data_IF_374732820791
#
_entry.id   IF_374732820791
#
_cell.length_a   1.000
_cell.length_b   1.000
_cell.length_c   1.000
_cell.angle_alpha   90.00
_cell.angle_beta   90.00
_cell.angle_gamma   90.00
#
_symmetry.space_group_name_H-M   'P 1'
#
loop_
_entity.id
_entity.type
_entity.pdbx_description
1 polymer ?
#
# COMPACT_ATOMS: atom_id res chain seq x y z
N UNK A 1 15.93 16.17 -3.39
CA UNK A 1 16.41 14.77 -3.99
C UNK A 1 16.52 15.39 -5.10
N UNK A 2 17.89 15.60 -5.83
CA UNK A 2 17.83 16.26 -7.15
C UNK A 2 18.72 15.06 -8.05
N UNK A 3 17.67 15.09 -9.20
CA UNK A 3 17.64 13.76 -10.01
C UNK A 3 18.31 14.53 -11.00
N UNK A 4 19.37 14.54 -10.81
CA UNK A 4 20.53 15.35 -12.18
C UNK A 4 21.39 14.37 -12.17
N UNK A 5 20.61 13.30 -13.53
CA UNK A 5 21.26 12.74 -14.41
C UNK A 5 21.36 13.19 -15.84
N UNK A 6 22.66 13.98 -16.41
CA UNK A 6 22.39 14.33 -17.65
C UNK A 6 22.32 13.54 -18.89
N UNK A 7 21.00 12.89 -18.88
CA UNK A 7 20.18 11.76 -19.43
C UNK A 7 18.38 12.79 -19.94
N UNK A 8 18.76 13.27 -21.10
CA UNK A 8 17.86 13.54 -21.70
C UNK A 8 16.87 12.41 -22.07
N UNK A 9 15.01 12.16 -21.16
CA UNK A 9 14.12 11.80 -21.06
C UNK A 9 13.98 12.19 -22.61
N UNK A 10 13.35 10.35 -23.03
CA UNK A 10 12.37 10.47 -24.45
C UNK A 10 11.23 10.96 -24.09
N UNK A 11 11.13 11.87 -25.32
CA UNK A 11 9.85 12.30 -25.25
C UNK A 11 8.46 12.00 -25.30
N UNK A 12 8.65 10.14 -25.88
CA UNK A 12 7.73 9.57 -25.31
C UNK A 12 7.30 9.20 -24.03
N UNK A 13 8.40 8.98 -23.29
CA UNK A 13 8.46 8.65 -21.96
C UNK A 13 7.47 9.73 -20.98
N UNK A 14 7.67 10.83 -21.61
CA UNK A 14 7.24 11.95 -20.86
C UNK A 14 5.66 12.02 -21.32
N UNK A 15 5.37 12.40 -22.33
CA UNK A 15 3.92 11.91 -23.09
C UNK A 15 3.22 11.16 -22.41
N UNK A 16 3.63 9.63 -22.06
CA UNK A 16 3.08 8.73 -21.42
C UNK A 16 3.02 8.65 -19.69
N UNK A 17 3.40 9.56 -19.28
CA UNK A 17 3.52 10.01 -18.36
C UNK A 17 2.58 11.37 -17.30
N UNK A 18 2.45 12.14 -18.98
CA UNK A 18 1.46 13.30 -18.69
C UNK A 18 0.27 12.90 -18.47
N UNK A 19 -0.37 11.70 -18.86
CA UNK A 19 -2.02 11.23 -18.59
C UNK A 19 -1.80 11.26 -16.94
N UNK A 20 -1.13 10.52 -16.68
CA UNK A 20 -0.86 10.21 -15.03
C UNK A 20 -0.86 11.79 -13.91
N UNK A 21 -0.18 12.77 -14.36
CA UNK A 21 0.00 13.60 -13.76
C UNK A 21 -1.38 14.81 -13.47
N UNK A 22 -2.51 14.35 -14.85
CA UNK A 22 -3.32 15.00 -14.82
C UNK A 22 -4.47 14.46 -14.25
N UNK A 23 -4.56 12.96 -14.32
CA UNK A 23 -5.71 12.18 -13.85
C UNK A 23 -5.71 11.91 -12.30
N UNK A 24 -4.40 11.44 -12.02
CA UNK A 24 -3.91 11.27 -10.74
C UNK A 24 -4.77 12.16 -9.32
N UNK A 25 -4.32 13.70 -9.80
CA UNK A 25 -4.80 14.87 -9.52
C UNK A 25 -6.44 14.91 -9.17
N UNK A 26 -7.03 14.76 -10.55
CA UNK A 26 -8.33 14.86 -10.69
C UNK A 26 -9.07 13.47 -10.27
N UNK A 27 -8.53 12.16 -10.16
CA UNK A 27 -9.17 11.29 -9.37
C UNK A 27 -8.86 11.26 -7.54
N UNK A 28 -8.23 12.20 -7.53
CA UNK A 28 -8.03 12.44 -6.15
C UNK A 28 -9.15 13.78 -5.53
N UNK A 29 -9.59 14.69 -6.54
CA UNK A 29 -10.64 15.60 -6.36
C UNK A 29 -11.80 14.83 -6.65
N UNK A 30 -12.17 13.91 -6.84
CA UNK A 30 -12.90 13.46 -6.78
C UNK A 30 -13.41 12.21 -5.80
N UNK A 31 -12.40 12.50 -4.66
CA UNK A 31 -12.77 12.05 -3.07
C UNK A 31 -13.37 13.33 -2.41
N UNK A 32 -14.59 13.14 -1.67
CA UNK A 32 -15.14 14.25 -0.94
C UNK A 32 -13.73 14.48 0.56
N UNK A 33 -13.48 15.90 0.79
CA UNK A 33 -12.79 16.40 1.38
C UNK A 33 -12.79 16.04 2.93
N UNK A 34 -12.02 15.11 3.34
CA UNK A 34 -12.28 14.59 5.26
C UNK A 34 -12.98 13.60 4.55
N UNK A 35 -13.25 13.19 3.88
CA UNK A 35 -14.70 11.85 3.99
C UNK A 35 -13.44 10.60 4.71
N UNK A 36 -14.24 10.05 5.53
CA UNK A 36 -14.30 8.57 6.02
C UNK A 36 -13.36 7.24 4.71
N UNK A 37 -14.71 7.91 3.79
CA UNK A 37 -13.85 6.70 2.38
C UNK A 37 -12.43 7.16 1.72
N UNK A 38 -11.82 8.76 2.20
CA UNK A 38 -11.14 9.02 1.15
C UNK A 38 -9.37 8.49 2.59
N UNK A 39 -9.60 8.51 3.73
CA UNK A 39 -8.71 8.24 5.17
C UNK A 39 -8.88 6.26 4.97
N UNK A 40 -9.95 5.87 4.45
CA UNK A 40 -10.00 4.38 3.94
C UNK A 40 -8.87 4.01 2.94
N UNK A 41 -8.35 4.69 2.36
CA UNK A 41 -7.20 4.61 1.62
C UNK A 41 -6.39 3.28 2.72
N UNK A 42 -6.63 2.25 2.79
CA UNK A 42 -6.57 1.44 4.31
C UNK A 42 -5.09 1.40 4.49
N UNK A 43 -5.17 1.75 5.96
CA UNK A 43 -3.61 1.07 6.53
C UNK A 43 -3.09 0.05 5.61
N UNK A 44 -1.92 -0.19 5.22
CA UNK A 44 -1.07 -1.37 4.93
C UNK A 44 -1.33 -2.47 5.58
N UNK A 45 -2.00 -3.46 4.84
CA UNK A 45 -2.26 -4.59 5.72
C UNK A 45 -0.96 -5.25 6.59
N UNK A 46 -0.77 -5.33 7.54
CA UNK A 46 0.25 -5.88 8.51
C UNK A 46 0.33 -7.44 8.41
N UNK A 47 1.13 -7.88 7.10
CA UNK A 47 1.13 -9.03 7.03
C UNK A 47 2.42 -9.94 8.26
N UNK A 48 2.88 -9.44 8.91
CA UNK A 48 3.79 -9.94 9.61
C UNK A 48 3.08 -10.01 11.23
N UNK A 49 2.65 -10.80 11.85
CA UNK A 49 2.56 -10.76 13.50
C UNK A 49 3.70 -11.93 14.20
N UNK A 50 4.09 -11.77 15.32
CA UNK A 50 4.75 -12.12 15.61
C UNK A 50 4.34 -12.27 17.16
N UNK A 51 3.99 -13.74 17.88
CA UNK A 51 3.62 -14.25 19.16
C UNK A 51 4.94 -14.84 19.64
N UNK A 52 5.07 -14.31 21.05
CA UNK A 52 5.86 -14.65 22.17
C UNK A 52 5.30 -15.19 23.10
N UNK A 53 5.41 -16.39 23.95
CA UNK A 53 5.11 -17.40 24.25
C UNK A 53 6.41 -17.97 25.56
N UNK A 54 6.57 -16.84 26.48
CA UNK A 54 7.44 -16.93 27.38
C UNK A 54 7.78 -18.93 28.84
N UNK A 55 6.32 -19.16 28.58
CA UNK A 55 6.26 -20.56 29.22
C UNK A 55 5.97 -21.74 28.71
N UNK A 56 5.80 -21.87 27.19
CA UNK A 56 5.18 -22.68 26.72
C UNK A 56 3.98 -22.43 26.30
N UNK A 57 3.52 -23.29 24.96
CA UNK A 57 1.71 -23.50 24.71
C UNK A 57 1.54 -24.85 25.24
N UNK A 58 0.02 -24.65 25.99
CA UNK A 58 -0.73 -25.87 26.37
C UNK A 58 -1.72 -25.87 24.54
N UNK A 59 -0.61 -26.89 23.86
CA UNK A 59 -1.03 -27.40 22.29
C UNK A 59 -1.90 -28.06 22.75
N UNK A 60 -2.89 -28.42 23.45
CA UNK A 60 -3.84 -29.05 23.21
C UNK A 60 -5.63 -28.43 23.21
N UNK A 61 -5.21 -27.04 23.39
CA UNK A 61 -5.85 -26.01 22.47
C UNK A 61 -6.07 -25.62 21.31
N UNK A 62 -4.37 -25.44 20.86
CA UNK A 62 -4.08 -24.84 19.57
C UNK A 62 -3.96 -25.13 18.26
N UNK A 63 -4.03 -26.89 18.26
CA UNK A 63 -3.78 -27.34 17.40
C UNK A 63 -4.85 -27.68 16.93
N UNK A 64 -5.15 -27.11 15.92
CA UNK A 64 -6.18 -27.91 14.47
C UNK A 64 -6.45 -29.13 14.95
N UNK A 65 -8.20 -29.66 14.63
CA UNK A 65 -7.83 -30.77 14.39
C UNK A 65 -8.92 -31.19 13.10
N UNK A 66 -8.22 -30.70 12.18
CA UNK A 66 -8.21 -30.95 11.13
C UNK A 66 -7.95 -30.13 10.04
N UNK A 67 -7.86 -30.34 8.76
CA UNK A 67 -7.01 -29.43 7.56
C UNK A 67 -8.58 -28.29 7.44
N UNK A 68 -8.31 -27.19 7.01
CA UNK A 68 -9.32 -26.27 6.63
C UNK A 68 -9.47 -26.82 5.35
#
# INVERSE_FOLDING_TARGET
>A
MSFLTSKALPRRTVLRGLGATIALPFLDAMLPAASIRARAAGAPAHRFQTFYVPNGMAMEYWTPKGTG
#
